data_IF_328307525637
#
_entry.id   IF_328307525637
#
_cell.length_a   1.000
_cell.length_b   1.000
_cell.length_c   1.000
_cell.angle_alpha   90.00
_cell.angle_beta   90.00
_cell.angle_gamma   90.00
#
_symmetry.space_group_name_H-M   'P 1'
#
loop_
_entity.id
_entity.type
_entity.pdbx_description
1 polymer ?
#
# COMPACT_ATOMS: atom_id res chain seq x y z
N UNK A 1 -0.50 9.05 -14.84
CA UNK A 1 1.09 9.00 -15.54
C UNK A 1 1.20 9.44 -16.34
N UNK A 2 2.53 10.10 -16.74
CA UNK A 2 3.05 9.76 -18.11
C UNK A 2 3.92 8.53 -18.38
N UNK A 3 3.73 8.10 -19.80
CA UNK A 3 4.24 6.69 -20.34
C UNK A 3 5.43 6.47 -19.91
N UNK A 4 5.95 7.83 -20.51
CA UNK A 4 7.38 7.62 -20.41
C UNK A 4 8.31 7.74 -19.28
N UNK A 5 7.77 8.32 -18.42
CA UNK A 5 8.33 8.28 -16.90
C UNK A 5 8.09 6.87 -16.44
N UNK A 6 6.87 6.08 -16.76
CA UNK A 6 7.29 4.99 -15.99
C UNK A 6 8.21 4.23 -16.51
N UNK A 7 8.32 3.99 -18.03
CA UNK A 7 9.51 3.55 -18.65
C UNK A 7 10.44 3.67 -18.09
N UNK A 8 11.23 5.02 -18.03
CA UNK A 8 12.59 5.42 -17.30
C UNK A 8 12.41 4.59 -16.07
N UNK A 9 11.75 3.82 -15.47
CA UNK A 9 11.81 3.13 -14.06
C UNK A 9 11.51 1.71 -14.64
N UNK A 10 11.70 1.43 -16.10
CA UNK A 10 11.83 -0.06 -16.55
C UNK A 10 10.52 -0.69 -15.92
N UNK A 11 9.49 -0.09 -15.65
CA UNK A 11 7.70 -0.26 -15.68
C UNK A 11 7.79 -0.45 -14.07
N UNK A 12 7.08 -2.00 -14.21
CA UNK A 12 6.23 -2.85 -13.00
C UNK A 12 7.87 -3.60 -12.72
N UNK A 13 8.45 -3.89 -11.23
CA UNK A 13 9.12 -4.68 -11.24
C UNK A 13 8.59 -6.16 -11.07
N UNK A 14 9.13 -6.75 -11.86
CA UNK A 14 8.96 -8.88 -11.90
C UNK A 14 9.34 -9.32 -10.65
N UNK A 15 10.40 -9.14 -9.71
CA UNK A 15 10.84 -9.45 -8.94
C UNK A 15 9.64 -10.08 -7.87
N UNK A 16 10.24 -11.45 -7.04
CA UNK A 16 9.68 -11.28 -5.62
C UNK A 16 9.34 -10.53 -4.64
N UNK A 17 10.10 -9.72 -4.42
CA UNK A 17 10.32 -8.82 -3.37
C UNK A 17 8.98 -7.40 -3.70
N UNK A 18 8.59 -7.66 -4.75
CA UNK A 18 7.73 -6.33 -5.27
C UNK A 18 6.36 -7.11 -5.55
N UNK A 19 6.22 -8.70 -6.05
CA UNK A 19 4.98 -8.94 -6.03
C UNK A 19 3.93 -8.64 -5.36
N UNK A 20 2.61 -8.51 -5.70
CA UNK A 20 1.30 -8.21 -4.84
C UNK A 20 1.40 -6.54 -5.09
N UNK A 21 2.02 -5.80 -4.94
CA UNK A 21 2.35 -4.21 -4.74
C UNK A 21 3.19 -3.53 -5.76
N UNK A 22 3.38 -4.21 -6.87
CA UNK A 22 4.15 -3.69 -8.30
C UNK A 22 3.64 -2.35 -8.57
N UNK A 23 2.01 -1.83 -7.82
CA UNK A 23 1.58 -0.69 -7.98
C UNK A 23 2.41 0.36 -6.82
N UNK A 24 2.67 -0.06 -6.33
CA UNK A 24 2.36 0.65 -4.65
C UNK A 24 4.23 0.83 -5.24
N UNK A 25 5.10 0.25 -5.69
CA UNK A 25 6.23 0.12 -5.98
C UNK A 25 7.10 1.25 -7.53
N UNK A 26 5.97 1.25 -8.41
CA UNK A 26 5.98 2.36 -9.10
C UNK A 26 5.69 3.30 -9.13
N UNK A 27 4.64 3.47 -8.28
CA UNK A 27 4.31 4.72 -7.44
C UNK A 27 4.80 5.44 -6.55
N UNK A 28 6.15 4.64 -6.15
CA UNK A 28 7.19 5.39 -5.29
C UNK A 28 7.72 6.03 -5.71
N UNK A 29 8.70 5.33 -7.02
CA UNK A 29 9.36 5.55 -7.64
C UNK A 29 8.94 6.59 -8.57
N UNK A 30 8.38 6.95 -9.52
CA UNK A 30 7.35 8.07 -10.23
C UNK A 30 7.45 8.97 -9.44
N UNK A 31 6.86 9.10 -8.00
CA UNK A 31 7.03 10.48 -6.99
C UNK A 31 8.31 10.78 -7.09
N UNK A 32 9.35 10.36 -7.13
CA UNK A 32 10.36 10.26 -6.87
C UNK A 32 10.65 11.69 -7.81
N UNK A 33 10.18 11.51 -9.39
CA UNK A 33 10.55 12.92 -9.97
C UNK A 33 9.37 14.20 -9.99
N UNK A 34 8.50 14.01 -8.94
CA UNK A 34 7.44 14.86 -8.67
C UNK A 34 6.34 14.52 -8.17
N UNK A 35 5.03 15.27 -7.71
CA UNK A 35 4.21 15.39 -7.00
C UNK A 35 2.63 14.68 -7.75
N UNK A 36 2.05 13.91 -6.98
CA UNK A 36 1.06 13.53 -7.58
C UNK A 36 -0.38 14.58 -7.20
N UNK A 37 -0.76 14.72 -8.23
CA UNK A 37 -2.53 15.59 -7.95
C UNK A 37 -3.28 14.69 -8.01
N UNK A 38 -3.98 14.34 -6.66
CA UNK A 38 -5.71 13.84 -6.54
C UNK A 38 -6.20 14.54 -7.17
N UNK A 39 -7.58 13.68 -7.77
CA UNK A 39 -8.66 13.91 -8.30
C UNK A 39 -9.53 14.37 -6.92
N UNK A 40 -10.23 15.41 -6.68
CA UNK A 40 -10.57 15.67 -6.06
C UNK A 40 -12.49 14.66 -5.92
N UNK A 41 -12.62 14.11 -6.49
CA UNK A 41 -13.83 13.19 -6.95
C UNK A 41 -13.32 11.76 -7.08
N UNK A 42 -14.19 10.88 -6.52
CA UNK A 42 -14.09 9.60 -6.59
C UNK A 42 -14.70 8.93 -8.19
N UNK A 43 -13.74 8.48 -8.71
CA UNK A 43 -14.05 8.48 -10.16
C UNK A 43 -13.90 6.42 -10.65
N UNK A 44 -13.53 5.91 -9.62
CA UNK A 44 -13.57 4.47 -9.62
C UNK A 44 -14.10 3.82 -8.69
N UNK A 45 -14.37 2.13 -8.92
CA UNK A 45 -14.93 1.44 -7.62
C UNK A 45 -14.31 0.16 -7.89
N UNK A 46 -14.05 -0.08 -6.30
CA UNK A 46 -13.20 -1.41 -6.13
C UNK A 46 -13.97 -2.53 -6.05
N UNK A 47 -14.05 -3.92 -6.21
CA UNK A 47 -14.35 -4.88 -6.23
C UNK A 47 -13.74 -5.80 -4.82
N UNK A 48 -14.49 -5.44 -3.70
CA UNK A 48 -13.82 -6.24 -2.34
C UNK A 48 -14.50 -7.53 -2.50
N UNK A 49 -13.73 -8.45 -2.35
CA UNK A 49 -14.11 -9.83 -1.91
C UNK A 49 -13.26 -10.38 -1.24
N UNK A 50 -13.61 -11.72 -0.36
CA UNK A 50 -12.58 -12.35 0.77
C UNK A 50 -12.12 -13.23 0.33
N UNK A 51 -11.74 -13.64 -1.16
CA UNK A 51 -11.51 -14.66 -1.44
C UNK A 51 -10.21 -13.72 -2.82
N UNK A 52 -10.08 -12.56 -2.64
CA UNK A 52 -9.03 -12.04 -3.83
C UNK A 52 -8.12 -12.03 -3.50
N UNK A 53 -6.92 -12.24 -4.40
CA UNK A 53 -5.42 -12.66 -4.18
C UNK A 53 -5.05 -11.27 -3.35
N UNK A 54 -5.45 -10.14 -3.32
CA UNK A 54 -5.01 -8.81 -2.24
C UNK A 54 -5.48 -9.25 -0.86
N UNK A 55 -6.95 -9.98 -0.88
CA UNK A 55 -6.91 -10.11 0.53
C UNK A 55 -6.21 -11.66 0.82
N UNK A 56 -6.04 -13.03 0.41
CA UNK A 56 -5.19 -14.10 0.30
C UNK A 56 -3.84 -13.40 1.04
N UNK A 57 -3.23 -12.11 0.15
CA UNK A 57 -1.83 -12.41 0.77
C UNK A 57 -1.20 -10.82 1.07
N UNK A 58 -2.25 -9.91 1.88
CA UNK A 58 -2.30 -8.96 2.57
C UNK A 58 -0.94 -8.85 3.71
N UNK A 59 -0.79 -9.91 4.13
CA UNK A 59 0.65 -9.82 5.20
C UNK A 59 1.75 -9.78 4.48
N UNK A 60 1.98 -10.58 3.56
CA UNK A 60 3.10 -10.80 2.51
C UNK A 60 3.18 -8.97 1.76
N UNK A 61 2.31 -8.54 1.49
CA UNK A 61 2.23 -7.11 1.27
C UNK A 61 2.35 -6.15 1.74
N UNK A 62 1.83 -6.40 3.40
CA UNK A 62 2.23 -5.68 4.31
C UNK A 62 3.93 -5.12 4.40
N UNK A 63 4.34 -6.60 4.71
CA UNK A 63 5.80 -6.70 4.79
C UNK A 63 6.70 -6.40 3.63
N UNK A 64 6.34 -6.84 2.52
CA UNK A 64 6.99 -5.66 0.87
C UNK A 64 7.04 -4.36 1.28
N UNK A 65 5.38 -4.03 1.39
CA UNK A 65 5.47 -2.19 2.00
C UNK A 65 6.54 -1.98 3.21
N UNK A 66 6.84 -2.25 3.50
CA UNK A 66 7.78 -2.04 4.70
C UNK A 66 9.24 -1.93 4.32
N UNK A 67 9.19 -3.31 3.48
CA UNK A 67 10.88 -2.98 2.78
C UNK A 67 10.97 -1.60 1.80
N UNK A 68 9.64 -1.31 0.81
CA UNK A 68 9.53 -0.29 0.08
C UNK A 68 9.64 0.93 0.65
N UNK A 69 9.24 1.27 2.03
CA UNK A 69 9.25 1.94 2.46
C UNK A 69 10.47 2.43 3.02
N UNK A 70 11.18 1.71 3.65
CA UNK A 70 12.64 1.87 3.96
C UNK A 70 14.08 1.93 2.68
N UNK A 71 13.64 1.60 1.86
CA UNK A 71 14.30 1.77 0.12
C UNK A 71 14.10 2.94 -0.03
N UNK A 72 12.84 3.89 0.43
CA UNK A 72 12.58 5.40 -0.43
C UNK A 72 12.75 6.12 1.08
N UNK A 73 12.89 5.79 1.93
CA UNK A 73 13.11 6.43 2.95
C UNK A 73 14.24 7.87 2.83
N UNK A 74 14.69 8.09 2.23
CA UNK A 74 15.29 9.81 1.73
C UNK A 74 14.69 10.17 0.61
N UNK A 75 13.82 9.54 0.07
CA UNK A 75 13.06 10.36 -1.39
C UNK A 75 11.81 10.84 -0.34
N UNK A 76 11.21 10.94 0.34
CA UNK A 76 10.01 10.96 1.26
C UNK A 76 9.83 11.70 1.97
N UNK A 77 9.70 12.47 2.77
CA UNK A 77 9.34 13.42 4.13
C UNK A 77 8.47 12.64 4.86
N UNK A 78 8.96 12.47 6.00
CA UNK A 78 8.40 11.61 7.56
C UNK A 78 8.34 10.34 7.28
N UNK A 79 9.61 9.48 6.96
CA UNK A 79 9.76 8.03 6.95
C UNK A 79 9.18 7.38 8.14
N UNK A 80 9.34 8.12 9.27
CA UNK A 80 8.93 7.29 10.72
C UNK A 80 7.28 7.85 10.63
N UNK A 81 6.94 8.38 10.43
CA UNK A 81 4.96 7.88 10.09
C UNK A 81 4.68 7.26 9.04
N UNK A 82 5.81 7.03 8.22
CA UNK A 82 5.11 6.08 7.23
C UNK A 82 5.54 4.83 8.00
N UNK A 83 6.29 4.79 7.81
CA UNK A 83 7.13 3.05 8.53
C UNK A 83 6.41 2.71 10.19
N UNK A 84 6.01 3.84 10.85
CA UNK A 84 5.13 3.45 11.91
C UNK A 84 3.54 2.54 11.67
N UNK A 85 3.00 3.61 10.53
CA UNK A 85 1.56 3.30 10.17
C UNK A 85 1.53 2.21 9.05
N UNK A 86 2.25 1.71 8.39
CA UNK A 86 3.01 0.33 8.04
C UNK A 86 3.10 -1.05 8.78
N UNK A 87 3.91 -0.10 9.70
CA UNK A 87 4.11 -1.29 11.04
C UNK A 87 2.88 -1.73 11.84
N UNK A 88 2.33 -0.88 12.09
CA UNK A 88 0.59 -1.16 12.46
C UNK A 88 -0.20 -2.05 11.94
N UNK A 89 -0.08 -1.72 10.06
CA UNK A 89 -0.92 -2.46 9.41
C UNK A 89 -0.55 -3.79 9.13
N UNK A 90 0.77 -4.01 9.45
CA UNK A 90 1.35 -5.81 9.43
C UNK A 90 0.86 -5.80 10.88
N UNK A 91 1.08 -5.75 11.77
CA UNK A 91 0.41 -6.25 13.08
C UNK A 91 -1.36 -6.36 13.33
N UNK A 92 -1.62 -5.23 12.89
CA UNK A 92 -3.39 -5.54 12.61
C UNK A 92 -3.81 -6.55 11.68
N UNK A 93 -2.60 -6.90 10.81
CA UNK A 93 -2.87 -8.43 9.68
C UNK A 93 -2.82 -9.86 10.62
N UNK A 94 -1.68 -9.68 11.03
CA UNK A 94 -1.02 -10.51 12.24
C UNK A 94 -2.71 -11.17 13.22
N UNK A 95 -2.46 -9.89 13.88
CA UNK A 95 -3.75 -10.15 15.10
C UNK A 95 -5.04 -10.51 14.16
N UNK A 96 -5.30 -9.97 13.10
CA UNK A 96 -6.49 -10.77 12.76
C UNK A 96 -6.45 -11.94 12.22
N UNK A 97 -5.28 -12.36 11.60
CA UNK A 97 -5.43 -14.11 11.44
C UNK A 97 -5.02 -15.13 12.48
N UNK A 98 -4.67 -14.40 13.63
CA UNK A 98 -4.87 -15.42 15.29
C UNK A 98 -6.26 -15.40 15.60
N UNK A 99 -6.69 -14.26 15.34
CA UNK A 99 -8.25 -13.85 16.38
C UNK A 99 -9.02 -13.26 15.59
N UNK A 100 -9.88 -13.93 14.84
CA UNK A 100 -11.32 -13.09 14.13
C UNK A 100 -11.71 -12.07 14.66
N UNK A 101 -11.07 -10.64 14.89
CA UNK A 101 -11.96 -9.42 15.51
C UNK A 101 -13.41 -9.33 15.26
N UNK A 102 -14.38 -9.11 16.26
CA UNK A 102 -15.86 -8.74 15.74
C UNK A 102 -15.97 -7.53 14.94
N UNK A 103 -16.37 -8.14 13.77
CA UNK A 103 -16.87 -7.23 12.41
C UNK A 103 -17.35 -6.01 12.50
N UNK A 104 -17.99 -5.83 13.78
CA UNK A 104 -18.44 -4.33 14.51
C UNK A 104 -17.08 -3.22 14.78
N UNK A 105 -16.07 -4.05 15.35
CA UNK A 105 -14.52 -3.25 15.48
C UNK A 105 -13.70 -3.30 14.39
N UNK A 106 -13.94 -4.26 13.64
CA UNK A 106 -12.92 -3.79 12.40
C UNK A 106 -13.61 -2.80 11.20
N UNK A 107 -14.97 -3.00 11.27
CA UNK A 107 -15.71 -1.67 10.81
C UNK A 107 -15.49 -0.72 10.83
N UNK A 108 -15.38 -0.11 12.46
CA UNK A 108 -15.11 0.93 13.04
C UNK A 108 -13.54 1.62 12.55
N UNK A 109 -12.88 1.11 12.60
CA UNK A 109 -11.62 1.03 12.28
C UNK A 109 -11.07 1.20 11.05
N UNK A 110 -11.56 0.69 10.03
CA UNK A 110 -11.32 0.47 8.27
C UNK A 110 -12.17 1.92 8.13
N UNK A 111 -13.76 2.69 8.55
CA UNK A 111 -13.99 3.54 8.61
C UNK A 111 -13.18 5.10 8.68
N UNK A 112 -12.63 4.52 10.24
CA UNK A 112 -11.67 6.17 9.97
C UNK A 112 -10.48 6.13 9.66
N UNK A 113 -10.06 5.08 8.68
CA UNK A 113 -8.92 5.12 8.17
C UNK A 113 -9.19 5.52 6.92
N UNK A 114 -10.29 4.94 6.48
CA UNK A 114 -11.08 6.06 4.85
C UNK A 114 -11.07 7.76 5.48
N UNK A 115 -11.07 8.10 6.22
CA UNK A 115 -10.79 9.76 6.04
C UNK A 115 -10.12 10.29 6.13
N UNK A 116 -8.60 9.38 5.83
CA UNK A 116 -7.25 10.27 5.81
C UNK A 116 -6.58 10.01 4.15
#
# INVERSE_FOLDING_TARGET
FKKNTAFSFNGYDESQNTLHIEDYDLWLKIGTLGKFSNLGRYSVSLKQGKHTISAKNRINQALRIINEIKKFKNHYPRFFKGYIFSTIRLIFFLIQKITPFNEKIVYHIKTAYKQY
#
